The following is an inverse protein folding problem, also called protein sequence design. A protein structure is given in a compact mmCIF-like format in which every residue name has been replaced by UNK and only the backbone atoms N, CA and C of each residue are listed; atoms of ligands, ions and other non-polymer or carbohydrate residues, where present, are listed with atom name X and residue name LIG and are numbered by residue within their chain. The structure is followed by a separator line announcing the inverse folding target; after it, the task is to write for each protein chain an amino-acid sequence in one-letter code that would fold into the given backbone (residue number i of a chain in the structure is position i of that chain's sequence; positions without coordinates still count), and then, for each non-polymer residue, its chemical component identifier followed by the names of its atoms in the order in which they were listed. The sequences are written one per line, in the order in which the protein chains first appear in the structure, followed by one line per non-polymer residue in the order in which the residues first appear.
data_IF_868265610762
#
_entry.id   IF_868265610762
#
_cell.length_a   1.000
_cell.length_b   1.000
_cell.length_c   1.000
_cell.angle_alpha   90.00
_cell.angle_beta   90.00
_cell.angle_gamma   90.00
#
_symmetry.space_group_name_H-M   'P 1'
#
loop_
_entity.id
_entity.type
_entity.pdbx_description
1 polymer ?
#
# COMPACT_ATOMS: atom_id res chain seq x y z
N UNK A 1 -5.39 16.88 1.48
CA UNK A 1 -5.91 17.29 2.98
C UNK A 1 -5.68 15.71 3.76
N UNK A 2 -4.63 15.78 4.71
CA UNK A 2 -4.09 14.65 5.24
C UNK A 2 -5.57 14.16 6.39
N UNK A 3 -5.83 13.17 6.34
CA UNK A 3 -7.44 13.03 7.61
C UNK A 3 -6.80 12.16 8.64
N UNK A 4 -5.08 11.82 8.21
CA UNK A 4 -4.30 10.91 9.38
C UNK A 4 -3.45 11.57 9.71
N UNK A 5 -3.11 11.78 11.43
CA UNK A 5 -2.31 12.32 12.06
C UNK A 5 -1.53 11.71 13.43
N UNK A 6 -0.62 10.60 12.42
CA UNK A 6 0.18 9.32 13.52
C UNK A 6 0.95 9.94 13.86
N UNK A 7 0.92 9.93 15.60
CA UNK A 7 1.91 10.16 16.38
C UNK A 7 2.74 9.20 17.37
N UNK A 8 2.43 7.94 16.68
CA UNK A 8 3.46 6.77 17.20
C UNK A 8 3.15 5.51 15.36
N UNK A 9 4.34 4.34 16.12
CA UNK A 9 4.38 3.76 14.83
C UNK A 9 3.41 2.67 14.87
N UNK A 10 2.40 2.92 15.39
CA UNK A 10 1.36 2.03 14.86
C UNK A 10 0.22 2.68 14.17
N UNK A 11 -0.27 3.79 14.71
CA UNK A 11 -0.25 4.91 13.89
C UNK A 11 0.32 5.03 12.51
N UNK A 12 1.49 5.08 12.63
CA UNK A 12 1.59 5.42 11.18
C UNK A 12 2.09 4.51 10.46
N UNK A 13 2.11 2.46 10.75
CA UNK A 13 2.17 1.89 10.29
C UNK A 13 0.61 1.70 9.54
N UNK A 14 -0.37 2.41 10.02
CA UNK A 14 -1.70 2.39 9.76
C UNK A 14 -2.28 3.38 8.78
N UNK A 15 -0.84 4.29 8.24
CA UNK A 15 -1.13 4.99 6.86
C UNK A 15 -1.15 4.10 5.91
N UNK A 16 -1.50 4.35 4.84
CA UNK A 16 -2.21 3.73 3.36
C UNK A 16 -0.85 4.20 3.09
N UNK A 17 -0.11 2.69 2.11
CA UNK A 17 1.45 2.71 1.89
C UNK A 17 2.44 3.26 2.55
N UNK A 18 2.26 3.13 3.85
CA UNK A 18 3.39 2.91 4.94
C UNK A 18 3.89 2.04 5.31
N UNK A 19 4.88 1.11 5.10
CA UNK A 19 5.27 -0.45 5.26
C UNK A 19 6.31 -0.61 6.48
N UNK A 20 6.93 -1.05 6.68
CA UNK A 20 7.90 -1.49 8.18
C UNK A 20 8.98 -0.71 7.39
N UNK A 21 9.71 -1.03 6.08
CA UNK A 21 11.01 -0.76 5.29
C UNK A 21 10.60 1.14 5.48
N UNK A 22 9.34 1.75 5.42
CA UNK A 22 9.29 2.93 4.92
C UNK A 22 9.30 3.64 6.19
N UNK A 23 8.59 3.11 7.12
CA UNK A 23 8.68 3.52 8.65
C UNK A 23 10.01 3.82 9.29
N UNK A 24 10.62 2.94 8.70
CA UNK A 24 12.41 2.81 9.49
C UNK A 24 12.93 3.85 8.71
N UNK A 25 12.96 4.14 7.63
CA UNK A 25 13.94 5.31 6.68
C UNK A 25 13.47 6.37 6.99
N UNK A 26 11.82 6.99 7.52
CA UNK A 26 11.04 7.85 7.52
C UNK A 26 10.52 8.32 8.97
N UNK A 27 9.73 7.18 9.47
CA UNK A 27 8.73 6.94 9.97
C UNK A 27 8.99 8.02 11.54
N UNK A 28 10.20 8.14 11.91
CA UNK A 28 10.21 8.45 13.12
C UNK A 28 10.46 9.96 13.12
N UNK A 29 11.15 10.48 12.00
CA UNK A 29 11.19 11.96 11.54
C UNK A 29 9.61 12.63 11.53
N UNK A 30 8.69 12.11 10.77
CA UNK A 30 7.48 11.90 10.39
C UNK A 30 6.54 12.10 11.58
N UNK A 31 6.82 11.34 12.57
CA UNK A 31 6.14 11.53 13.96
C UNK A 31 6.48 12.35 14.87
N UNK A 32 7.94 13.31 14.29
CA UNK A 32 8.60 14.43 15.21
C UNK A 32 7.70 15.74 14.56
N UNK A 33 8.13 15.73 13.72
CA UNK A 33 7.11 16.73 12.41
C UNK A 33 5.87 17.03 13.09
N UNK A 34 4.92 15.61 12.47
CA UNK A 34 3.54 15.85 13.20
C UNK A 34 3.50 16.49 14.64
N UNK A 35 4.38 16.11 15.78
CA UNK A 35 3.98 16.54 16.98
C UNK A 35 4.33 18.13 17.08
N UNK A 36 5.29 18.65 16.82
CA UNK A 36 5.74 19.49 16.64
C UNK A 36 4.73 20.54 16.29
N UNK A 37 4.05 19.71 14.95
CA UNK A 37 3.03 20.80 14.15
C UNK A 37 1.90 21.12 15.13
N UNK A 38 1.33 19.53 15.71
CA UNK A 38 0.21 19.64 16.91
C UNK A 38 0.92 20.93 17.75
N UNK A 39 2.18 21.07 18.71
CA UNK A 39 2.55 21.37 19.48
C UNK A 39 2.24 22.99 19.13
N UNK A 40 2.67 23.37 18.37
CA UNK A 40 2.72 24.78 17.31
C UNK A 40 1.49 25.57 16.90
N UNK A 41 0.86 25.19 16.72
CA UNK A 41 -1.05 25.22 16.79
C UNK A 41 -2.04 24.35 17.09
N UNK A 42 -2.26 24.48 18.54
CA UNK A 42 -3.13 23.45 19.31
C UNK A 42 -4.56 23.54 18.67
N UNK A 43 -4.92 24.46 18.18
CA UNK A 43 -6.29 24.93 17.64
C UNK A 43 -6.20 24.37 15.81
N UNK A 44 -5.68 23.54 15.25
CA UNK A 44 -5.70 23.66 14.26
C UNK A 44 -6.74 22.72 13.73
N UNK A 45 -7.67 22.96 13.02
CA UNK A 45 -8.75 22.41 12.52
C UNK A 45 -7.67 21.46 11.02
N UNK A 46 -7.59 19.90 11.66
CA UNK A 46 -7.38 19.46 10.80
C UNK A 46 -8.34 18.32 9.69
N UNK A 47 -9.62 18.74 9.99
CA UNK A 47 -10.37 17.89 9.58
C UNK A 47 -11.78 18.57 9.35
N UNK A 48 -12.16 18.80 8.32
CA UNK A 48 -13.88 19.21 8.47
C UNK A 48 -14.78 17.90 8.40
N UNK A 49 -15.29 18.19 9.62
CA UNK A 49 -16.27 16.89 9.96
C UNK A 49 -16.63 16.29 9.44
N UNK A 50 -15.94 14.71 9.32
CA UNK A 50 -16.62 14.02 9.85
C UNK A 50 -16.56 13.44 10.94
N UNK A 51 -17.10 13.69 11.69
CA UNK A 51 -16.43 12.79 13.07
C UNK A 51 -16.36 11.48 12.81
N UNK A 52 -14.85 10.86 12.68
CA UNK A 52 -14.64 9.46 13.59
C UNK A 52 -15.15 10.21 14.80
N UNK A 53 -16.61 9.68 15.31
CA UNK A 53 -16.92 9.63 16.81
C UNK A 53 -16.37 8.04 16.91
N UNK A 54 -15.65 7.81 18.05
CA UNK A 54 -15.39 6.59 18.92
C UNK A 54 -16.10 6.79 19.72
N UNK A 55 -17.71 6.81 19.32
CA UNK A 55 -18.77 5.87 19.89
C UNK A 55 -19.02 4.63 20.28
N UNK A 56 -18.45 3.95 21.71
CA UNK A 56 -18.66 2.87 22.13
C UNK A 56 -19.99 2.42 21.44
N UNK A 57 -20.14 1.79 20.68
CA UNK A 57 -21.43 0.57 20.54
C UNK A 57 -22.67 0.47 19.42
N UNK A 58 -22.12 1.21 17.95
CA UNK A 58 -22.71 0.79 16.68
C UNK A 58 -21.95 0.28 16.05
N UNK A 59 -21.33 -1.02 15.47
CA UNK A 59 -20.64 -1.50 15.07
C UNK A 59 -21.03 -2.37 13.92
N UNK A 60 -21.48 -1.51 12.60
CA UNK A 60 -21.85 -2.37 11.54
C UNK A 60 -21.42 -1.63 10.31
N UNK A 61 -20.29 -1.94 9.46
CA UNK A 61 -19.89 -1.59 8.39
C UNK A 61 -19.47 -0.17 8.10
N UNK A 62 -18.34 0.02 8.80
CA UNK A 62 -17.34 0.76 8.33
C UNK A 62 -16.67 0.20 7.32
N UNK A 63 -16.35 0.56 6.39
CA UNK A 63 -15.65 0.04 4.98
C UNK A 63 -13.93 0.24 5.37
N UNK A 64 -13.39 -0.39 6.52
CA UNK A 64 -11.68 -0.47 6.57
C UNK A 64 -11.19 -0.67 5.22
N UNK A 65 -10.72 0.37 4.67
CA UNK A 65 -9.69 0.99 3.31
C UNK A 65 -8.81 0.52 3.63
N UNK A 66 -8.12 0.33 5.25
CA UNK A 66 -6.55 -0.38 5.14
C UNK A 66 -6.74 -1.55 5.35
N UNK A 67 -7.66 -2.34 6.08
CA UNK A 67 -8.01 -4.07 5.74
C UNK A 67 -8.36 -4.42 4.62
N UNK A 68 -9.25 -3.21 4.24
CA UNK A 68 -9.36 -4.18 2.57
C UNK A 68 -8.05 -3.96 2.13
N UNK A 69 -6.94 -2.88 2.09
CA UNK A 69 -5.79 -2.84 1.24
C UNK A 69 -5.05 -3.91 1.13
N UNK A 70 -5.21 -4.15 2.43
CA UNK A 70 -4.04 -5.30 3.76
C UNK A 70 -4.52 -6.43 2.90
N UNK A 71 -5.82 -7.04 3.21
CA UNK A 71 -6.24 -8.13 2.05
C UNK A 71 -5.99 -7.88 0.62
N UNK A 72 -6.21 -7.03 -0.32
CA UNK A 72 -5.97 -7.21 -1.32
C UNK A 72 -4.70 -6.64 -2.07
N UNK A 73 -4.09 -6.19 -1.30
CA UNK A 73 -2.76 -5.55 -1.66
C UNK A 73 -1.60 -6.57 -1.11
N UNK A 74 -1.42 -7.54 -0.17
CA UNK A 74 -0.79 -8.89 -0.04
C UNK A 74 -0.38 -9.07 -1.13
N UNK A 75 0.09 -9.23 -2.13
CA UNK A 75 0.22 -10.09 -2.86
C UNK A 75 1.65 -10.29 -2.78
N UNK A 76 2.17 -11.75 -2.68
CA UNK A 76 3.28 -12.75 -1.41
C UNK A 76 4.80 -12.38 -2.29
N UNK A 77 4.92 -11.51 -3.44
CA UNK A 77 5.88 -11.34 -4.63
C UNK A 77 6.10 -10.22 -4.63
N UNK A 78 5.15 -8.82 -4.28
CA UNK A 78 5.83 -7.45 -4.31
C UNK A 78 6.99 -7.29 -3.87
N UNK A 79 7.55 -6.60 -4.77
CA UNK A 79 8.90 -6.40 -4.12
C UNK A 79 10.37 -7.31 -4.55
N UNK A 80 9.68 -8.45 -4.98
CA UNK A 80 10.75 -9.52 -5.20
C UNK A 80 11.68 -9.28 -6.39
N UNK A 81 12.78 -9.37 -7.05
CA UNK A 81 13.50 -9.78 -7.90
C UNK A 81 12.96 -10.66 -9.21
N UNK A 82 12.69 -10.25 -10.05
CA UNK A 82 12.92 -11.17 -11.46
C UNK A 82 14.00 -12.03 -11.46
N UNK A 83 13.64 -13.14 -11.74
CA UNK A 83 14.62 -14.46 -11.93
C UNK A 83 14.65 -14.98 -13.78
N UNK A 84 15.63 -15.41 -13.88
CA UNK A 84 15.69 -15.76 -15.91
C UNK A 84 15.31 -17.33 -15.46
N UNK A 85 14.38 -17.65 -15.04
CA UNK A 85 13.70 -19.14 -15.29
C UNK A 85 12.04 -18.11 -14.92
N UNK A 86 11.82 -17.05 -14.06
CA UNK A 86 10.75 -16.30 -14.25
C UNK A 86 10.14 -15.98 -15.70
N UNK A 87 11.61 -15.12 -15.65
CA UNK A 87 11.55 -14.47 -17.19
C UNK A 87 11.05 -15.51 -18.56
N UNK A 88 11.68 -16.27 -18.51
CA UNK A 88 11.32 -17.72 -19.75
C UNK A 88 10.12 -18.17 -18.96
N UNK A 89 9.34 -18.32 -18.24
CA UNK A 89 8.06 -18.65 -18.16
C UNK A 89 7.44 -17.59 -18.32
N UNK A 90 7.66 -16.12 -18.33
CA UNK A 90 7.04 -15.10 -18.88
C UNK A 90 6.40 -15.03 -20.36
N UNK A 91 7.38 -15.23 -21.18
CA UNK A 91 7.64 -15.39 -22.32
C UNK A 91 7.08 -16.44 -22.79
N UNK A 92 7.13 -17.27 -22.65
CA UNK A 92 6.36 -18.52 -23.41
C UNK A 92 4.92 -18.65 -22.58
N UNK A 93 4.20 -18.36 -21.72
CA UNK A 93 2.67 -17.68 -21.50
C UNK A 93 2.65 -16.64 -22.43
N UNK A 94 3.13 -15.80 -22.20
CA UNK A 94 3.05 -14.73 -23.51
C UNK A 94 2.57 -15.20 -25.08
N UNK A 95 4.02 -15.53 -25.55
CA UNK A 95 4.18 -16.09 -26.73
C UNK A 95 3.10 -16.77 -27.04
N UNK A 96 2.13 -17.84 -26.12
CA UNK A 96 1.08 -18.97 -26.22
C UNK A 96 -0.21 -18.03 -26.39
N UNK A 97 0.20 -16.81 -26.22
CA UNK A 97 -1.27 -15.82 -26.17
C UNK A 97 -2.08 -15.92 -25.15
N UNK A 98 -2.08 -16.65 -24.16
CA UNK A 98 -1.91 -16.60 -22.77
C UNK A 98 -2.14 -14.65 -22.39
N UNK A 99 -3.80 -14.55 -21.97
CA UNK A 99 -4.65 -13.31 -21.08
C UNK A 99 -3.15 -12.75 -20.19
N UNK A 100 -3.08 -11.47 -20.13
CA UNK A 100 -2.52 -10.90 -19.05
C UNK A 100 -3.15 -11.36 -17.73
N UNK A 101 -4.26 -11.01 -17.62
CA UNK A 101 -4.93 -11.15 -16.42
C UNK A 101 -4.44 -12.64 -15.65
N UNK A 102 -4.05 -13.70 -16.83
CA UNK A 102 -4.05 -15.20 -15.83
C UNK A 102 -2.43 -15.11 -15.54
N UNK A 103 -1.68 -14.62 -16.97
CA UNK A 103 -0.45 -14.55 -16.18
C UNK A 103 -0.26 -14.07 -15.14
N UNK A 104 -0.94 -12.97 -14.68
CA UNK A 104 -0.50 -11.96 -13.37
C UNK A 104 -0.95 -12.76 -12.28
N UNK A 105 -1.45 -14.05 -12.15
CA UNK A 105 -2.81 -14.42 -11.73
C UNK A 105 -1.21 -15.79 -10.85
N UNK A 106 -0.87 -16.47 -11.77
CA UNK A 106 0.56 -17.63 -12.25
C UNK A 106 1.50 -17.15 -11.61
N UNK A 107 2.15 -15.77 -11.99
CA UNK A 107 3.02 -15.60 -11.57
C UNK A 107 3.24 -15.17 -9.72
N UNK A 108 1.75 -14.62 -9.58
CA UNK A 108 1.49 -14.08 -7.77
C UNK A 108 2.22 -12.45 -8.07
N UNK A 109 2.55 -12.04 -9.27
CA UNK A 109 2.61 -10.45 -9.28
C UNK A 109 1.16 -9.33 -9.39
N UNK A 110 1.39 -8.57 -9.97
CA UNK A 110 0.25 -7.34 -10.57
C UNK A 110 0.25 -6.95 -11.93
N UNK A 111 -0.50 -6.71 -12.13
CA UNK A 111 -0.84 -6.56 -13.79
C UNK A 111 0.21 -5.70 -14.62
N UNK A 112 0.34 -4.06 -13.52
CA UNK A 112 1.51 -3.43 -14.04
C UNK A 112 2.70 -3.88 -13.60
N UNK A 113 3.37 -4.98 -13.15
CA UNK A 113 4.66 -5.62 -12.79
C UNK A 113 4.75 -6.62 -13.92
N UNK A 114 3.90 -7.69 -14.64
CA UNK A 114 4.12 -7.94 -15.63
C UNK A 114 4.00 -7.39 -17.14
N UNK A 115 3.01 -6.39 -17.38
CA UNK A 115 3.47 -5.61 -18.49
C UNK A 115 4.89 -5.03 -18.59
N UNK A 116 5.10 -4.42 -17.48
CA UNK A 116 6.65 -3.50 -17.35
C UNK A 116 7.21 -4.59 -17.45
N UNK A 117 7.55 -5.85 -17.60
CA UNK A 117 8.84 -6.79 -17.90
C UNK A 117 8.77 -7.35 -19.31
N UNK A 118 7.75 -7.56 -19.33
CA UNK A 118 6.95 -7.77 -21.35
C UNK A 118 7.79 -6.40 -21.82
N UNK A 119 7.39 -5.64 -21.36
CA UNK A 119 8.42 -4.30 -22.37
C UNK A 119 9.85 -4.25 -22.21
N UNK A 120 10.17 -4.64 -21.23
CA UNK A 120 11.71 -5.06 -20.45
C UNK A 120 12.33 -5.83 -21.41
N UNK A 121 11.61 -6.93 -21.93
CA UNK A 121 11.86 -8.11 -22.70
C UNK A 121 11.99 -8.00 -24.28
N UNK A 122 11.15 -6.29 -24.51
CA UNK A 122 11.11 -6.18 -26.19
C UNK A 122 10.17 -7.21 -26.66
N UNK A 123 8.96 -7.60 -25.50
CA UNK A 123 7.91 -8.49 -26.15
C UNK A 123 6.25 -7.73 -25.91
#
# INVERSE_FOLDING_TARGET
MSVKLPCDKEAMLNVSGIGEVKYEKYGKSFIEIVKEFLCERPDVVTSTGHEDVILAGKAENIFDRVDYNRKHNKRDRAGRSWSDNEDKQLDNEYNSGMDILNIAKIHSRTLGAIRSRLKNMDL
#
